data_IF_385755323331
#
_entry.id   IF_385755323331
#
_cell.length_a   1.000
_cell.length_b   1.000
_cell.length_c   1.000
_cell.angle_alpha   90.00
_cell.angle_beta   90.00
_cell.angle_gamma   90.00
#
_symmetry.space_group_name_H-M   'P 1'
#
loop_
_entity.id
_entity.type
_entity.pdbx_description
1 polymer ?
#
# COMPACT_ATOMS: atom_id res chain seq x y z
N UNK A 1 -27.46 61.48 -0.56
CA UNK A 1 -27.52 62.11 -0.05
C UNK A 1 -25.63 61.86 0.23
N UNK A 2 -25.01 63.18 0.55
CA UNK A 2 -23.46 62.64 0.52
C UNK A 2 -22.89 61.91 1.75
N UNK A 3 -21.51 61.79 1.98
CA UNK A 3 -20.57 61.51 2.79
C UNK A 3 -20.61 60.32 4.02
N UNK A 4 -20.03 59.35 3.33
CA UNK A 4 -19.08 58.34 4.22
C UNK A 4 -18.26 57.52 3.61
N UNK A 5 -16.85 57.97 2.64
CA UNK A 5 -16.28 57.48 2.11
C UNK A 5 -14.74 57.87 3.08
N UNK A 6 -14.77 56.90 4.28
CA UNK A 6 -13.67 56.64 5.42
C UNK A 6 -12.89 55.74 5.61
N UNK A 7 -11.43 55.18 4.37
CA UNK A 7 -10.79 53.76 4.40
C UNK A 7 -11.24 52.56 4.46
N UNK A 8 -12.05 52.03 3.28
CA UNK A 8 -11.65 50.52 3.22
C UNK A 8 -10.28 50.59 2.69
N UNK A 9 -9.70 49.93 3.47
CA UNK A 9 -9.01 48.84 2.72
C UNK A 9 -9.05 47.18 3.12
N UNK A 10 -9.35 46.96 0.97
CA UNK A 10 -9.74 45.92 0.83
C UNK A 10 -8.63 45.44 0.75
N UNK A 11 -7.84 44.51 1.68
CA UNK A 11 -6.92 43.51 1.40
C UNK A 11 -7.19 42.97 0.71
N UNK A 12 -7.02 42.84 -0.76
CA UNK A 12 -7.25 41.69 -1.91
C UNK A 12 -6.13 40.52 -1.40
N UNK A 13 -6.18 39.36 -1.12
CA UNK A 13 -5.40 38.44 -1.24
C UNK A 13 -4.79 38.20 -2.79
N UNK A 14 -3.32 37.95 -2.45
CA UNK A 14 -2.91 38.07 -4.11
C UNK A 14 -3.28 36.73 -4.17
N UNK A 15 -3.98 35.83 -5.15
CA UNK A 15 -4.21 34.61 -5.06
C UNK A 15 -3.55 33.75 -5.85
N UNK A 16 -2.73 34.48 -7.23
CA UNK A 16 -1.68 34.09 -7.83
C UNK A 16 -0.66 35.06 -7.98
N UNK A 17 0.61 34.94 -8.39
CA UNK A 17 1.36 36.37 -8.53
C UNK A 17 2.29 35.81 -9.71
N UNK A 18 1.62 34.96 -10.78
CA UNK A 18 2.40 34.93 -11.93
C UNK A 18 1.55 33.99 -12.24
N UNK A 19 1.93 34.01 -14.50
CA UNK A 19 1.49 34.19 -15.33
C UNK A 19 0.59 32.51 -15.77
N UNK A 20 -0.43 32.59 -14.73
CA UNK A 20 -1.41 31.17 -14.49
C UNK A 20 -3.15 31.63 -14.72
N UNK A 21 -3.60 30.84 -15.56
CA UNK A 21 -4.81 30.81 -15.94
C UNK A 21 -5.97 29.96 -14.28
N UNK A 22 -6.37 31.04 -13.70
CA UNK A 22 -7.45 30.74 -12.98
C UNK A 22 -8.74 30.88 -13.63
N UNK A 23 -9.59 30.00 -13.56
CA UNK A 23 -11.06 29.88 -14.30
C UNK A 23 -11.69 29.54 -13.05
N UNK A 24 -12.33 30.41 -12.09
CA UNK A 24 -13.68 30.45 -11.63
C UNK A 24 -15.28 30.33 -12.38
N UNK A 25 -15.83 29.15 -11.62
CA UNK A 25 -17.33 29.04 -11.86
C UNK A 25 -18.17 29.98 -10.94
N UNK A 26 -18.77 30.78 -11.03
CA UNK A 26 -19.75 31.22 -10.29
C UNK A 26 -21.12 30.65 -10.76
N UNK A 27 -22.21 30.00 -10.17
CA UNK A 27 -23.15 29.22 -10.51
C UNK A 27 -24.08 30.14 -9.80
N UNK A 28 -24.87 31.32 -10.46
CA UNK A 28 -25.94 31.78 -9.86
C UNK A 28 -27.17 30.99 -10.80
N UNK A 29 -27.44 30.51 -9.49
CA UNK A 29 -29.02 29.72 -9.72
C UNK A 29 -30.13 30.58 -10.44
N UNK A 30 -30.89 30.76 -11.29
CA UNK A 30 -31.50 31.96 -12.26
C UNK A 30 -32.84 31.37 -11.10
N UNK A 31 -33.24 32.60 -10.25
CA UNK A 31 -33.85 33.45 -9.73
C UNK A 31 -33.54 35.10 -9.11
N UNK A 32 -32.39 35.47 -9.38
CA UNK A 32 -31.63 36.53 -8.66
C UNK A 32 -31.82 37.21 -9.34
N UNK A 33 -31.62 37.76 -10.48
CA UNK A 33 -31.40 38.81 -11.34
C UNK A 33 -32.26 40.21 -11.17
N UNK A 34 -32.62 40.73 -9.91
CA UNK A 34 -32.63 42.01 -9.47
C UNK A 34 -32.92 42.42 -7.44
N UNK A 35 -31.87 42.79 -7.49
CA UNK A 35 -31.40 43.39 -6.34
C UNK A 35 -29.78 43.36 -5.81
N UNK A 36 -29.00 43.77 -7.09
CA UNK A 36 -27.56 44.13 -6.32
C UNK A 36 -27.50 45.68 -5.25
N UNK A 37 -28.10 44.47 -4.07
CA UNK A 37 -27.68 45.79 -2.98
C UNK A 37 -28.16 44.95 -1.56
N UNK A 38 -27.59 44.24 -1.33
CA UNK A 38 -27.82 43.90 0.21
C UNK A 38 -25.86 43.27 0.88
N UNK A 39 -25.47 43.83 1.85
CA UNK A 39 -24.34 42.86 1.83
C UNK A 39 -24.37 41.82 2.24
N UNK A 40 -23.85 40.52 1.62
CA UNK A 40 -23.77 39.39 1.68
C UNK A 40 -22.56 38.64 0.56
N UNK A 41 -21.51 38.09 1.24
CA UNK A 41 -20.42 37.22 1.51
C UNK A 41 -21.01 36.18 0.39
N UNK A 42 -20.70 36.51 -1.31
CA UNK A 42 -21.06 35.08 -1.73
C UNK A 42 -19.84 34.95 -2.31
N UNK A 43 -19.35 33.79 -1.70
CA UNK A 43 -18.20 32.59 -1.84
C UNK A 43 -18.36 32.07 -2.77
N UNK A 44 -18.53 32.08 -4.14
CA UNK A 44 -18.73 31.20 -4.98
C UNK A 44 -16.64 31.29 -5.35
N UNK A 45 -16.07 30.03 -5.00
CA UNK A 45 -14.91 29.54 -5.30
C UNK A 45 -14.86 28.26 -5.82
N UNK A 46 -15.74 28.00 -7.09
CA UNK A 46 -15.11 26.66 -7.33
C UNK A 46 -13.96 27.21 -8.58
N UNK A 47 -12.73 26.34 -8.36
CA UNK A 47 -12.00 26.69 -9.50
C UNK A 47 -10.94 25.35 -9.39
N UNK A 48 -10.37 26.14 -10.50
CA UNK A 48 -9.47 25.12 -11.26
C UNK A 48 -8.18 25.85 -11.79
N UNK A 49 -7.10 25.41 -11.53
CA UNK A 49 -5.68 25.82 -11.71
C UNK A 49 -5.20 24.56 -13.10
N UNK A 50 -4.88 25.57 -14.20
CA UNK A 50 -3.89 25.04 -15.44
C UNK A 50 -2.85 25.94 -15.83
N UNK A 51 -1.33 25.60 -15.75
CA UNK A 51 -0.28 26.27 -16.42
C UNK A 51 0.45 25.31 -17.15
N UNK A 52 0.79 26.11 -18.27
CA UNK A 52 2.04 25.44 -19.39
C UNK A 52 3.39 26.39 -19.07
N UNK A 53 3.41 27.49 -18.57
CA UNK A 53 4.58 28.56 -18.60
C UNK A 53 5.30 28.33 -17.28
N UNK A 54 6.60 28.39 -17.68
CA UNK A 54 7.41 28.60 -16.22
C UNK A 54 7.27 29.35 -15.23
N UNK A 55 6.99 29.51 -14.26
CA UNK A 55 6.52 30.35 -12.98
C UNK A 55 6.73 29.62 -12.07
N UNK A 56 6.75 30.69 -10.65
CA UNK A 56 6.70 29.79 -9.30
C UNK A 56 5.26 30.75 -9.02
N UNK A 57 4.42 29.59 -8.81
CA UNK A 57 2.71 30.01 -7.95
C UNK A 57 2.50 29.36 -6.91
N UNK A 58 1.84 30.07 -6.30
CA UNK A 58 1.32 29.92 -4.96
C UNK A 58 -0.22 29.79 -4.75
N UNK A 59 -0.35 28.89 -4.21
CA UNK A 59 -2.26 28.19 -4.18
C UNK A 59 -2.90 28.43 -2.65
N UNK A 60 -4.38 28.67 -2.78
CA UNK A 60 -4.51 28.67 -1.52
C UNK A 60 -6.39 29.06 -1.98
N UNK A 61 -7.07 28.32 -0.65
CA UNK A 61 -8.54 28.01 -0.70
C UNK A 61 -8.82 26.99 -1.88
N UNK A 62 -10.35 26.89 -2.31
CA UNK A 62 -10.78 25.80 -3.05
C UNK A 62 -10.87 25.49 -4.38
N UNK A 63 -10.36 24.77 -5.09
CA UNK A 63 -10.14 24.15 -6.13
C UNK A 63 -11.38 23.02 -6.38
N UNK A 64 -12.06 22.82 -7.11
CA UNK A 64 -13.49 22.43 -7.71
C UNK A 64 -13.33 21.55 -8.98
N UNK A 65 -13.54 20.49 -9.59
CA UNK A 65 -13.93 20.02 -10.66
C UNK A 65 -14.78 18.90 -10.84
N UNK A 66 -15.67 18.86 -12.21
CA UNK A 66 -16.76 18.06 -11.75
C UNK A 66 -16.76 17.36 -13.50
N UNK A 67 -16.91 16.33 -14.08
CA UNK A 67 -17.62 15.88 -15.55
C UNK A 67 -18.49 14.75 -14.90
N UNK A 68 -19.86 15.15 -15.47
CA UNK A 68 -21.04 14.63 -15.70
C UNK A 68 -20.94 13.87 -17.05
N UNK A 69 -20.51 13.73 -18.01
CA UNK A 69 -20.25 13.13 -19.31
C UNK A 69 -19.49 11.66 -19.24
N UNK A 70 -20.14 10.34 -19.37
CA UNK A 70 -19.33 9.15 -19.03
C UNK A 70 -18.77 9.53 -20.09
N UNK A 71 -18.05 10.04 -21.58
CA UNK A 71 -18.03 9.51 -22.41
C UNK A 71 -16.69 10.89 -22.60
N UNK A 72 -16.42 11.51 -21.65
CA UNK A 72 -15.38 12.81 -22.50
C UNK A 72 -14.45 12.36 -21.04
N UNK A 73 -13.55 12.61 -20.64
CA UNK A 73 -12.15 12.73 -19.98
C UNK A 73 -12.61 13.86 -18.85
N UNK A 74 -12.33 13.88 -17.34
CA UNK A 74 -12.58 14.81 -17.00
C UNK A 74 -11.63 15.76 -16.66
N UNK A 75 -12.06 16.85 -16.52
CA UNK A 75 -10.92 17.92 -16.30
C UNK A 75 -10.08 17.71 -14.84
N UNK A 76 -8.94 17.89 -15.06
CA UNK A 76 -8.44 17.94 -13.55
C UNK A 76 -8.01 19.24 -12.74
N UNK A 77 -8.45 19.05 -11.11
CA UNK A 77 -8.93 20.63 -10.38
C UNK A 77 -7.69 21.37 -10.27
N UNK A 78 -6.27 20.80 -10.67
CA UNK A 78 -5.05 21.31 -10.78
C UNK A 78 -3.86 20.49 -11.33
N UNK A 79 -3.58 21.37 -12.56
CA UNK A 79 -2.85 20.74 -13.56
C UNK A 79 -1.28 21.59 -14.18
N UNK A 80 -0.53 20.87 -14.45
CA UNK A 80 0.50 21.47 -14.75
C UNK A 80 1.46 20.99 -15.70
N UNK A 81 1.64 21.61 -17.22
CA UNK A 81 2.75 20.10 -17.86
C UNK A 81 4.08 21.59 -18.35
N UNK A 82 5.52 20.94 -17.95
CA UNK A 82 6.53 21.06 -17.99
C UNK A 82 7.57 20.70 -19.20
N UNK A 83 7.51 21.41 -20.64
CA UNK A 83 8.59 20.93 -21.44
C UNK A 83 9.64 21.61 -21.79
N UNK A 84 10.79 20.75 -22.03
CA UNK A 84 11.72 21.50 -22.77
C UNK A 84 12.65 22.36 -21.60
N UNK A 85 12.76 23.61 -21.42
CA UNK A 85 13.28 24.14 -20.53
C UNK A 85 12.03 24.80 -19.56
N UNK A 86 11.16 24.28 -19.18
CA UNK A 86 9.97 25.08 -18.88
C UNK A 86 9.89 24.51 -17.09
N UNK A 87 10.22 25.71 -16.42
CA UNK A 87 10.62 25.26 -14.83
C UNK A 87 9.34 26.14 -13.69
N UNK A 88 8.27 24.68 -13.59
CA UNK A 88 7.07 25.11 -12.97
C UNK A 88 7.39 24.72 -12.01
N UNK A 89 6.67 25.63 -10.74
CA UNK A 89 7.23 25.20 -9.34
C UNK A 89 6.07 25.73 -8.42
N UNK A 90 5.16 24.84 -8.11
CA UNK A 90 3.90 25.12 -7.64
C UNK A 90 4.27 24.93 -5.95
N UNK A 91 3.94 25.91 -5.34
CA UNK A 91 3.90 25.55 -3.45
C UNK A 91 2.01 25.84 -3.05
N UNK A 92 1.87 25.76 -1.77
CA UNK A 92 0.97 26.08 -1.09
C UNK A 92 1.41 27.58 -0.21
N UNK A 93 0.33 28.71 -0.27
CA UNK A 93 0.65 29.37 0.42
C UNK A 93 -0.57 29.89 1.89
N UNK A 94 -1.21 28.76 1.74
CA UNK A 94 -2.32 29.06 2.65
C UNK A 94 -3.43 27.21 2.79
N UNK A 95 -4.63 27.44 3.00
CA UNK A 95 -5.64 25.65 3.52
C UNK A 95 -5.27 25.85 1.98
N UNK A 96 -5.37 24.61 1.31
CA UNK A 96 -5.93 24.02 -0.04
C UNK A 96 -6.92 22.94 -0.07
N UNK A 97 -7.98 22.98 -0.77
CA UNK A 97 -8.98 22.35 -0.83
C UNK A 97 -9.67 21.96 -2.07
N UNK A 98 -8.97 20.64 -2.36
CA UNK A 98 -9.10 19.94 -3.78
C UNK A 98 -10.90 19.17 -3.51
N UNK A 99 -11.63 19.12 -4.14
CA UNK A 99 -12.78 18.13 -4.68
C UNK A 99 -13.15 18.11 -6.27
N UNK A 100 -12.90 16.95 -6.40
CA UNK A 100 -13.48 16.39 -7.80
C UNK A 100 -14.48 14.98 -7.63
N UNK A 101 -15.25 15.40 -8.91
CA UNK A 101 -16.72 14.59 -9.14
C UNK A 101 -16.50 14.36 -10.53
N UNK A 102 -17.21 12.92 -10.97
CA UNK A 102 -17.08 12.61 -12.03
C UNK A 102 -15.95 11.78 -12.99
N UNK A 103 -16.03 11.25 -13.40
CA UNK A 103 -15.88 10.21 -14.24
C UNK A 103 -13.93 10.36 -14.55
N UNK A 104 -12.50 10.02 -14.49
CA UNK A 104 -11.50 10.33 -14.81
C UNK A 104 -11.11 12.21 -14.69
N UNK A 105 -11.47 12.26 -13.27
CA UNK A 105 -11.40 13.87 -12.57
C UNK A 105 -10.36 13.89 -11.81
N UNK A 106 -9.02 14.20 -12.28
CA UNK A 106 -8.24 14.16 -11.02
C UNK A 106 -7.62 15.30 -10.23
N UNK A 107 -7.30 14.97 -8.79
CA UNK A 107 -7.27 15.86 -7.91
C UNK A 107 -6.27 16.95 -8.79
N UNK A 108 -4.95 16.48 -8.58
CA UNK A 108 -3.75 16.93 -8.61
C UNK A 108 -3.19 16.32 -9.91
N UNK A 109 -2.55 16.84 -11.19
CA UNK A 109 -1.79 15.91 -12.29
C UNK A 109 -0.65 16.83 -12.84
N UNK A 110 0.55 16.68 -12.71
CA UNK A 110 1.66 17.06 -12.93
C UNK A 110 2.61 16.21 -13.85
N UNK A 111 2.85 16.94 -14.92
CA UNK A 111 3.35 16.44 -15.98
C UNK A 111 5.02 17.68 -15.73
N UNK A 112 6.29 16.79 -16.32
CA UNK A 112 7.42 16.98 -17.04
C UNK A 112 8.39 17.00 -15.93
N UNK A 113 9.81 16.79 -16.17
CA UNK A 113 10.63 16.49 -15.42
C UNK A 113 10.97 17.85 -14.34
N UNK A 114 10.68 19.14 -15.47
CA UNK A 114 11.23 20.72 -14.52
C UNK A 114 9.96 21.24 -13.62
N UNK A 115 8.63 20.24 -13.68
CA UNK A 115 7.37 20.68 -12.68
C UNK A 115 7.24 19.76 -11.32
N UNK A 116 7.15 21.03 -10.53
CA UNK A 116 7.26 20.53 -9.12
C UNK A 116 6.01 21.01 -8.54
N UNK A 117 5.37 20.15 -7.18
CA UNK A 117 4.11 20.62 -6.27
C UNK A 117 5.04 20.24 -4.97
N UNK A 118 5.02 21.26 -4.03
CA UNK A 118 5.08 21.03 -2.97
C UNK A 118 3.84 21.51 -2.46
N UNK A 119 3.13 20.88 -1.51
CA UNK A 119 2.19 21.32 -0.07
C UNK A 119 2.42 20.80 1.08
N UNK A 120 2.96 21.49 2.05
CA UNK A 120 3.99 21.45 3.39
C UNK A 120 2.84 22.58 4.19
N UNK A 121 1.93 23.44 4.14
CA UNK A 121 1.42 23.94 4.89
C UNK A 121 0.18 23.21 5.45
N UNK A 122 0.34 23.04 6.73
CA UNK A 122 -0.64 22.16 7.53
C UNK A 122 -2.28 22.62 7.40
N UNK A 123 -3.06 21.77 6.14
CA UNK A 123 -4.16 22.45 6.31
C UNK A 123 -4.90 22.09 4.73
N UNK A 124 -3.79 21.20 3.97
CA UNK A 124 -4.32 20.62 2.52
C UNK A 124 -5.67 19.64 2.59
N UNK A 125 -6.12 19.04 1.84
CA UNK A 125 -7.41 18.08 1.53
C UNK A 125 -7.52 17.88 0.30
N UNK A 126 -7.87 16.30 -0.17
CA UNK A 126 -7.75 15.94 -1.01
C UNK A 126 -9.08 15.00 -1.81
N UNK A 127 -10.21 15.42 -2.31
CA UNK A 127 -11.05 14.52 -2.39
C UNK A 127 -11.43 14.08 -3.54
N UNK A 128 -11.56 12.94 -4.42
CA UNK A 128 -12.04 12.26 -5.50
C UNK A 128 -13.14 11.50 -5.57
N UNK A 129 -14.31 11.68 -6.20
CA UNK A 129 -15.77 10.79 -5.94
C UNK A 129 -16.00 10.16 -7.64
N UNK A 130 -15.24 10.88 -8.24
CA UNK A 130 -15.55 9.85 -9.34
C UNK A 130 -14.38 8.25 -9.89
N UNK A 131 -14.71 7.58 -10.62
CA UNK A 131 -13.94 6.41 -10.77
C UNK A 131 -13.16 6.84 -11.88
N UNK A 132 -11.98 5.89 -11.91
CA UNK A 132 -11.10 6.16 -12.36
C UNK A 132 -10.19 7.29 -12.53
N UNK A 133 -10.31 8.29 -11.05
CA UNK A 133 -9.86 9.35 -10.77
C UNK A 133 -9.06 9.33 -9.86
N UNK A 134 -7.47 9.31 -9.91
CA UNK A 134 -6.46 9.79 -8.57
C UNK A 134 -6.18 10.77 -8.26
N UNK A 135 -6.23 11.08 -7.04
CA UNK A 135 -5.93 12.16 -6.08
C UNK A 135 -5.19 13.05 -7.00
N UNK A 136 -3.67 12.43 -6.80
CA UNK A 136 -2.41 13.28 -6.86
C UNK A 136 -1.26 12.36 -7.95
N UNK A 137 -1.42 12.76 -9.18
CA UNK A 137 -0.75 11.83 -10.21
C UNK A 137 0.73 13.18 -10.79
N UNK A 138 1.87 11.93 -10.56
CA UNK A 138 3.15 12.70 -11.30
C UNK A 138 3.69 11.76 -12.04
N UNK A 139 3.75 12.61 -13.70
CA UNK A 139 4.41 11.62 -15.02
C UNK A 139 5.48 12.84 -15.71
N UNK A 140 6.31 12.14 -16.14
CA UNK A 140 7.44 12.34 -17.45
C UNK A 140 8.49 13.70 -16.06
N UNK A 141 9.21 12.48 -15.27
CA UNK A 141 9.87 13.45 -14.34
C UNK A 141 9.31 14.13 -13.94
N UNK A 142 8.29 14.35 -13.36
CA UNK A 142 7.64 15.36 -12.19
C UNK A 142 8.09 15.21 -10.99
N UNK A 143 8.14 15.70 -10.41
CA UNK A 143 8.17 15.92 -8.56
C UNK A 143 7.13 16.93 -7.63
N UNK A 144 6.27 15.51 -6.79
CA UNK A 144 5.62 16.24 -6.31
C UNK A 144 6.09 15.63 -4.19
N UNK A 145 5.83 16.77 -3.52
CA UNK A 145 5.99 16.73 -2.15
C UNK A 145 4.92 17.29 -1.47
N UNK A 146 4.40 16.32 -0.66
CA UNK A 146 2.90 16.53 0.57
C UNK A 146 3.29 15.71 2.11
N UNK A 147 3.00 17.31 2.50
CA UNK A 147 3.42 16.82 4.10
C UNK A 147 2.49 17.05 4.67
N UNK A 148 1.86 16.59 5.73
CA UNK A 148 0.48 16.69 6.64
C UNK A 148 -0.44 15.95 5.37
N UNK A 149 -2.18 16.74 6.07
CA UNK A 149 -3.11 16.83 4.61
C UNK A 149 -3.68 15.29 5.40
N UNK A 150 -5.05 15.41 3.80
CA UNK A 150 -5.21 13.80 4.06
C UNK A 150 -5.93 13.77 2.03
N UNK A 151 -6.00 12.80 1.71
CA UNK A 151 -6.36 12.05 0.47
C UNK A 151 -7.50 11.36 0.72
N UNK A 152 -8.54 11.27 0.07
CA UNK A 152 -9.59 10.65 -0.30
C UNK A 152 -10.44 10.28 -1.45
N UNK A 153 -10.24 8.86 -1.72
CA UNK A 153 -10.94 8.34 -3.43
C UNK A 153 -11.78 7.70 -3.00
N UNK A 154 -12.83 7.68 -3.57
CA UNK A 154 -14.17 6.96 -3.70
C UNK A 154 -14.83 6.24 -4.88
N UNK A 155 -14.21 6.50 -6.01
CA UNK A 155 -14.71 5.68 -7.32
C UNK A 155 -13.72 4.58 -7.33
N UNK A 156 -14.55 3.73 -8.28
CA UNK A 156 -13.97 2.54 -8.79
C UNK A 156 -12.39 3.11 -9.59
N UNK A 157 -11.26 1.81 -9.44
CA UNK A 157 -10.42 2.17 -9.73
C UNK A 157 -9.50 3.03 -10.07
N UNK A 158 -9.45 3.97 -8.50
CA UNK A 158 -9.06 5.39 -8.06
C UNK A 158 -7.75 4.67 -7.31
N UNK A 159 -6.68 5.81 -7.80
CA UNK A 159 -5.68 5.57 -6.73
C UNK A 159 -5.52 7.10 -5.85
N UNK A 160 -5.09 7.05 -4.73
CA UNK A 160 -4.43 8.41 -4.18
C UNK A 160 -3.39 8.49 -4.80
N UNK A 161 -2.51 7.72 -4.70
CA UNK A 161 -1.10 8.70 -5.16
C UNK A 161 -0.44 7.89 -6.45
N UNK A 162 -0.13 8.25 -7.48
CA UNK A 162 0.13 7.55 -8.80
C UNK A 162 1.41 8.28 -9.27
N UNK A 163 2.02 7.63 -9.68
CA UNK A 163 3.69 8.05 -9.77
C UNK A 163 3.86 7.16 -11.04
N UNK A 164 4.42 7.59 -12.35
CA UNK A 164 4.91 6.70 -13.49
C UNK A 164 5.88 7.18 -14.44
N UNK A 165 6.38 6.60 -15.28
CA UNK A 165 7.79 7.25 -16.04
C UNK A 165 8.94 6.74 -14.88
N UNK A 166 10.14 6.78 -15.68
CA UNK A 166 11.41 7.59 -14.65
C UNK A 166 11.47 8.38 -14.21
N UNK A 167 11.97 8.88 -12.83
CA UNK A 167 12.05 10.20 -12.21
C UNK A 167 10.65 10.89 -11.91
N UNK A 168 9.85 10.57 -12.39
CA UNK A 168 8.83 10.62 -11.86
C UNK A 168 8.59 10.57 -10.23
N UNK A 169 8.52 11.28 -9.26
CA UNK A 169 8.59 11.23 -7.84
C UNK A 169 7.22 11.46 -7.02
N UNK A 170 6.85 10.60 -6.08
CA UNK A 170 5.80 11.59 -5.20
C UNK A 170 6.60 11.26 -3.84
N UNK A 171 6.85 12.35 -2.76
CA UNK A 171 7.40 12.01 -1.66
C UNK A 171 6.18 12.50 -0.70
N UNK A 172 6.05 11.64 0.47
CA UNK A 172 4.67 12.35 1.30
C UNK A 172 5.15 11.66 2.81
N UNK A 173 5.17 12.83 3.65
CA UNK A 173 5.65 12.71 4.90
C UNK A 173 3.51 13.18 5.81
N UNK A 174 3.13 12.05 7.13
CA UNK A 174 2.16 12.40 7.78
C UNK A 174 1.10 12.25 6.89
N UNK A 175 1.06 11.57 5.90
CA UNK A 175 -0.26 11.93 4.74
C UNK A 175 -1.18 10.78 5.33
N UNK A 176 -2.34 10.91 5.65
CA UNK A 176 -3.85 10.33 6.21
C UNK A 176 -4.35 9.49 4.38
N UNK A 177 -4.64 8.41 4.26
CA UNK A 177 -4.91 8.04 3.04
C UNK A 177 -5.93 7.50 3.13
N UNK A 178 -7.23 7.67 2.57
CA UNK A 178 -8.54 6.39 2.42
C UNK A 178 -8.63 6.47 1.29
N UNK A 179 -9.36 5.13 0.76
CA UNK A 179 -9.80 4.57 -0.79
C UNK A 179 -10.80 3.67 -0.53
N UNK A 180 -11.77 4.19 -1.13
CA UNK A 180 -13.00 3.02 -0.46
C UNK A 180 -13.91 2.57 -1.80
N UNK A 181 -13.38 2.87 -3.34
CA UNK A 181 -13.98 2.22 -4.65
C UNK A 181 -13.39 0.69 -5.03
N UNK A 182 -13.70 0.13 -5.61
CA UNK A 182 -13.65 -1.34 -5.87
C UNK A 182 -12.26 -0.71 -6.77
N UNK A 183 -11.52 -1.88 -6.44
CA UNK A 183 -9.92 -2.00 -7.44
C UNK A 183 -9.15 -0.42 -7.00
N UNK A 184 -9.45 0.15 -6.36
CA UNK A 184 -8.93 1.44 -5.80
C UNK A 184 -8.01 1.25 -4.95
N UNK A 185 -6.79 1.93 -5.12
CA UNK A 185 -5.60 1.87 -4.09
C UNK A 185 -4.84 3.12 -3.53
N UNK A 186 -4.39 2.65 -2.47
CA UNK A 186 -3.11 4.23 -1.99
C UNK A 186 -2.80 5.00 -2.60
N UNK A 187 -1.68 3.97 -3.16
CA UNK A 187 -0.25 4.29 -3.22
C UNK A 187 0.02 3.33 -5.14
N UNK A 188 0.44 3.57 -6.21
CA UNK A 188 0.82 3.31 -7.41
C UNK A 188 2.25 3.63 -8.30
N UNK A 189 2.75 2.48 -8.10
CA UNK A 189 4.59 3.13 -8.82
C UNK A 189 4.27 2.44 -9.77
N UNK A 190 4.57 2.39 -11.20
CA UNK A 190 4.81 1.63 -12.22
C UNK A 190 5.43 2.68 -13.70
N UNK A 191 6.24 1.53 -14.45
CA UNK A 191 7.17 2.46 -15.25
C UNK A 191 7.93 3.07 -14.80
N UNK A 192 9.17 3.12 -13.91
CA UNK A 192 9.68 3.28 -13.40
C UNK A 192 9.52 4.59 -12.32
N UNK A 193 8.36 4.83 -12.04
CA UNK A 193 7.99 5.70 -11.20
C UNK A 193 7.96 5.67 -9.41
N UNK A 194 8.42 6.24 -8.62
CA UNK A 194 8.97 6.39 -7.04
C UNK A 194 7.89 7.60 -6.71
N UNK A 195 7.96 6.26 -5.26
CA UNK A 195 6.44 7.16 -4.28
C UNK A 195 7.50 6.65 -2.95
N UNK A 196 7.76 7.74 -1.99
CA UNK A 196 8.27 7.17 -0.57
C UNK A 196 7.27 8.06 0.73
N UNK A 197 6.90 7.31 1.25
CA UNK A 197 5.81 7.81 2.44
C UNK A 197 6.15 7.76 4.23
N UNK A 198 7.08 8.68 4.75
CA UNK A 198 7.24 8.47 6.04
C UNK A 198 6.15 8.95 7.16
N UNK A 199 5.83 8.20 8.11
CA UNK A 199 5.26 8.72 9.01
C UNK A 199 3.08 8.60 8.12
N UNK A 200 2.33 8.75 8.58
CA UNK A 200 0.83 8.50 8.22
C UNK A 200 0.71 7.17 8.33
N UNK A 201 -0.84 7.08 7.60
CA UNK A 201 -1.63 6.14 7.06
C UNK A 201 -2.27 5.43 5.73
N UNK A 202 -2.62 4.34 5.44
CA UNK A 202 -3.62 4.28 4.17
C UNK A 202 -4.24 3.02 4.85
N UNK A 203 -5.66 3.43 4.76
CA UNK A 203 -7.23 2.54 4.33
C UNK A 203 -7.26 2.59 3.09
N UNK A 204 -7.78 1.24 3.06
CA UNK A 204 -8.40 0.97 1.84
C UNK A 204 -9.33 -0.47 1.89
N UNK A 205 -11.12 0.03 1.65
CA UNK A 205 -11.57 -1.10 1.83
C UNK A 205 -12.60 -1.72 0.57
N UNK A 206 -12.38 -1.34 -0.34
CA UNK A 206 -12.92 -1.96 -1.77
C UNK A 206 -12.55 -3.27 -2.40
N UNK A 207 -13.61 -4.04 -2.72
CA UNK A 207 -13.01 -5.41 -3.57
C UNK A 207 -12.02 -5.19 -4.24
N UNK A 208 -10.88 -6.02 -4.22
CA UNK A 208 -9.60 -6.26 -5.19
C UNK A 208 -8.98 -5.09 -4.53
N UNK A 209 -8.93 -4.36 -4.03
CA UNK A 209 -8.16 -2.96 -3.53
C UNK A 209 -6.31 -3.58 -3.18
N UNK A 210 -5.91 -2.86 -4.21
CA UNK A 210 -4.16 -3.12 -3.60
C UNK A 210 -3.69 -1.60 -3.18
N UNK A 211 -3.20 -1.74 -1.27
CA UNK A 211 -3.02 -0.36 -0.93
C UNK A 211 -1.96 0.34 -1.31
N UNK A 212 -1.05 -0.63 -1.44
CA UNK A 212 0.45 0.23 -2.15
C UNK A 212 1.01 -1.51 -3.52
N UNK A 213 1.01 -0.78 -4.61
CA UNK A 213 1.25 -0.80 -5.39
C UNK A 213 2.75 -0.53 -6.31
N UNK A 214 3.41 -1.41 -6.33
CA UNK A 214 4.89 -0.85 -7.20
C UNK A 214 4.44 -2.37 -8.47
N UNK A 215 4.52 -1.63 -10.09
CA UNK A 215 4.88 -2.62 -11.03
C UNK A 215 5.63 -2.28 -12.13
N UNK A 216 6.35 -2.99 -13.17
CA UNK A 216 7.27 -2.68 -13.68
C UNK A 216 8.20 -2.71 -13.65
N UNK A 217 9.20 -2.73 -13.95
CA UNK A 217 11.14 -2.95 -13.91
C UNK A 217 11.08 -1.35 -13.42
N UNK A 218 12.20 -1.09 -12.42
CA UNK A 218 12.76 0.58 -12.06
C UNK A 218 11.27 1.15 -11.04
N UNK A 219 10.49 0.58 -11.02
CA UNK A 219 9.11 1.12 -10.18
C UNK A 219 9.64 0.98 -8.78
N UNK A 220 9.68 1.87 -7.38
CA UNK A 220 9.58 1.82 -6.18
C UNK A 220 8.79 2.38 -5.73
N UNK A 221 8.56 1.32 -4.09
CA UNK A 221 7.50 2.48 -3.03
C UNK A 221 8.35 1.82 -1.97
N UNK A 222 8.90 2.99 -1.21
CA UNK A 222 9.51 2.69 0.07
C UNK A 222 8.79 3.78 1.70
N UNK A 223 8.33 2.76 2.69
CA UNK A 223 7.17 3.05 3.03
C UNK A 223 8.50 3.26 4.80
N UNK A 224 8.02 4.30 5.29
CA UNK A 224 9.00 4.32 6.49
C UNK A 224 7.78 4.53 7.61
N UNK A 225 7.52 3.90 8.86
CA UNK A 225 6.86 4.01 10.01
C UNK A 225 5.28 4.01 9.44
N UNK A 226 5.12 3.17 8.58
CA UNK A 226 3.76 3.75 7.93
C UNK A 226 2.50 2.73 8.15
N UNK A 227 1.25 2.96 8.98
CA UNK A 227 -0.10 2.11 8.66
C UNK A 227 -0.68 1.94 7.86
N UNK A 228 -0.47 0.22 7.14
CA UNK A 228 -1.42 0.27 5.72
C UNK A 228 -2.21 -0.71 6.13
N UNK A 229 -3.51 -0.54 6.17
CA UNK A 229 -4.63 -1.41 6.03
C UNK A 229 -5.98 -1.48 5.43
N UNK A 230 -6.09 -2.95 4.70
CA UNK A 230 -7.07 -3.24 4.23
C UNK A 230 -8.60 -4.20 4.20
N UNK A 231 -9.82 -4.19 4.11
CA UNK A 231 -10.91 -4.37 4.54
C UNK A 231 -11.47 -5.27 3.28
N UNK A 232 -11.58 -5.07 2.09
CA UNK A 232 -12.24 -5.45 1.23
C UNK A 232 -11.33 -7.28 0.79
N UNK A 233 -12.46 -7.82 0.18
CA UNK A 233 -12.36 -9.24 -0.16
C UNK A 233 -11.12 -8.91 -1.10
N UNK A 234 -10.38 -10.21 -1.28
CA UNK A 234 -9.24 -10.46 -2.46
C UNK A 234 -8.34 -8.89 -2.89
N UNK A 235 -8.26 -7.99 -1.59
CA UNK A 235 -7.53 -7.32 -1.49
C UNK A 235 -5.91 -7.51 -0.95
N UNK A 236 -5.39 -6.72 -1.22
CA UNK A 236 -3.65 -6.84 -0.39
C UNK A 236 -3.23 -5.49 -0.39
N UNK A 237 -2.52 -5.71 1.07
CA UNK A 237 -2.18 -4.60 1.35
C UNK A 237 -0.96 -4.10 0.47
N UNK A 238 0.44 -4.78 0.49
CA UNK A 238 1.15 -4.09 0.44
C UNK A 238 1.69 -5.43 -1.46
N UNK A 239 2.32 -5.10 -2.57
CA UNK A 239 2.47 -5.57 -3.58
C UNK A 239 3.32 -5.08 -4.80
N UNK A 240 4.06 -5.81 -4.64
CA UNK A 240 5.35 -5.81 -5.57
C UNK A 240 5.48 -6.96 -7.22
N UNK A 241 5.25 -6.40 -8.06
CA UNK A 241 5.06 -6.92 -9.59
C UNK A 241 5.79 -6.72 -11.02
N UNK A 242 6.27 -7.45 -11.29
CA UNK A 242 7.04 -7.31 -13.04
C UNK A 242 8.26 -6.25 -12.67
N UNK A 243 8.92 -7.14 -11.16
CA UNK A 243 10.29 -6.53 -11.33
C UNK A 243 10.70 -5.18 -11.12
N UNK A 244 9.37 -4.48 -10.42
CA UNK A 244 9.23 -3.57 -9.03
C UNK A 244 9.61 -4.15 -7.55
N UNK A 245 9.73 -3.04 -7.05
CA UNK A 245 10.56 -3.41 -5.73
C UNK A 245 9.55 -2.25 -4.54
N UNK A 246 8.95 -2.94 -3.35
CA UNK A 246 8.72 -2.55 -1.88
C UNK A 246 9.67 -2.34 -0.59
N UNK A 247 9.65 -1.14 -0.32
CA UNK A 247 10.63 -1.37 0.67
C UNK A 247 9.40 -1.04 2.09
N UNK A 248 9.63 -1.58 3.49
CA UNK A 248 9.04 -1.15 4.30
C UNK A 248 10.19 -0.80 5.49
N UNK A 249 9.87 0.02 6.25
CA UNK A 249 10.84 -0.34 7.97
C UNK A 249 10.13 0.54 9.16
N UNK A 250 9.74 -0.29 10.00
CA UNK A 250 8.62 -0.32 10.97
C UNK A 250 7.08 -0.24 10.37
N UNK A 251 6.50 0.06 11.41
CA UNK A 251 4.85 0.06 10.69
C UNK A 251 4.52 -1.01 10.63
N UNK A 252 3.24 -1.06 10.17
CA UNK A 252 1.98 -2.10 10.75
C UNK A 252 1.38 -2.30 8.60
N UNK A 253 0.92 -3.65 8.88
CA UNK A 253 0.25 -4.27 7.81
C UNK A 253 -0.93 -4.83 8.37
N UNK A 254 -2.45 -4.36 7.73
CA UNK A 254 -3.30 -5.11 8.27
C UNK A 254 -4.50 -5.93 7.23
N UNK A 255 -5.10 -6.90 7.03
CA UNK A 255 -5.69 -7.50 6.27
C UNK A 255 -7.23 -8.06 6.74
N UNK A 256 -8.11 -8.12 6.50
CA UNK A 256 -9.27 -8.93 6.83
C UNK A 256 -10.61 -9.50 5.61
N UNK A 257 -10.52 -8.81 4.43
CA UNK A 257 -11.21 -9.59 3.71
C UNK A 257 -10.87 -10.95 3.19
N UNK A 258 -11.65 -11.80 2.94
CA UNK A 258 -11.03 -13.53 2.57
C UNK A 258 -10.16 -13.15 1.28
N UNK A 259 -9.44 -14.29 1.00
CA UNK A 259 -8.60 -14.11 0.18
C UNK A 259 -7.24 -12.76 -0.05
N UNK A 260 -7.15 -12.25 1.47
CA UNK A 260 -7.07 -10.79 1.21
C UNK A 260 -5.44 -10.89 2.32
N UNK A 261 -4.28 -11.30 1.05
CA UNK A 261 -2.90 -11.53 1.39
C UNK A 261 -2.02 -9.65 2.18
N UNK A 262 -1.54 -10.13 3.01
CA UNK A 262 -0.82 -9.11 3.39
C UNK A 262 -0.01 -8.55 2.67
N UNK A 263 0.86 -9.48 2.47
CA UNK A 263 2.28 -8.62 1.33
C UNK A 263 2.31 -9.60 0.72
N UNK A 264 2.66 -9.30 -1.25
CA UNK A 264 3.24 -10.26 -1.96
C UNK A 264 4.23 -9.59 -2.97
N UNK A 265 5.02 -10.50 -3.37
CA UNK A 265 5.71 -10.69 -4.71
C UNK A 265 5.65 -11.72 -5.91
N UNK A 266 5.37 -10.97 -6.95
CA UNK A 266 5.41 -11.81 -7.94
C UNK A 266 5.77 -10.87 -9.24
N UNK A 267 6.40 -11.88 -10.46
CA UNK A 267 6.86 -11.63 -11.32
C UNK A 267 8.40 -11.09 -11.27
N UNK A 268 9.27 -12.04 -10.50
CA UNK A 268 10.60 -11.27 -10.43
C UNK A 268 10.91 -9.80 -9.71
N UNK A 269 9.68 -9.74 -8.39
CA UNK A 269 9.58 -8.43 -8.11
C UNK A 269 10.22 -8.78 -7.18
N UNK A 270 10.64 -8.04 -5.80
CA UNK A 270 11.52 -8.06 -4.77
C UNK A 270 10.51 -6.73 -3.89
N UNK A 271 10.42 -7.46 -2.53
CA UNK A 271 9.73 -6.81 -1.08
C UNK A 271 10.69 -7.23 -0.09
N UNK A 272 11.18 -5.87 0.58
CA UNK A 272 12.03 -5.88 1.22
C UNK A 272 11.78 -5.32 2.69
N UNK A 273 11.16 -6.09 4.05
CA UNK A 273 10.84 -5.66 5.37
C UNK A 273 11.54 -6.14 6.61
N UNK A 274 11.53 -4.74 7.20
CA UNK A 274 11.89 -4.69 8.42
C UNK A 274 11.11 -4.11 9.34
N UNK A 275 11.76 -4.85 10.69
CA UNK A 275 10.68 -4.49 12.26
C UNK A 275 9.10 -4.12 11.65
N UNK A 276 8.71 -4.50 10.87
CA UNK A 276 7.00 -4.69 10.51
C UNK A 276 6.25 -5.61 11.03
N UNK A 277 5.33 -5.07 11.79
CA UNK A 277 4.18 -5.48 12.14
C UNK A 277 3.06 -6.24 10.65
N UNK A 278 2.93 -7.61 11.29
CA UNK A 278 1.89 -8.14 9.65
C UNK A 278 0.33 -8.77 10.65
N UNK A 279 -0.87 -8.32 10.36
CA UNK A 279 -1.93 -9.27 10.20
C UNK A 279 -2.65 -9.36 9.77
N UNK A 280 -3.47 -10.84 8.85
CA UNK A 280 -4.39 -10.76 8.24
C UNK A 280 -5.31 -11.78 9.06
N UNK A 281 -6.68 -11.68 8.36
CA UNK A 281 -7.54 -12.45 9.15
C UNK A 281 -8.75 -12.99 8.34
N UNK A 282 -8.86 -13.00 7.04
CA UNK A 282 -9.82 -13.98 6.40
C UNK A 282 -8.99 -15.34 6.08
N UNK A 283 -10.15 -15.82 5.35
CA UNK A 283 -9.57 -17.06 5.02
C UNK A 283 -9.01 -17.07 3.69
N UNK A 284 -7.77 -17.92 3.58
CA UNK A 284 -7.13 -18.32 2.10
C UNK A 284 -5.86 -17.03 2.15
N UNK A 285 -5.53 -16.34 3.17
CA UNK A 285 -5.49 -14.61 3.30
C UNK A 285 -3.76 -14.82 4.67
N UNK A 286 -2.94 -15.12 3.28
CA UNK A 286 -1.09 -15.39 3.86
C UNK A 286 -1.02 -13.99 4.05
N UNK A 287 0.17 -14.61 5.26
CA UNK A 287 0.88 -13.13 5.98
C UNK A 287 1.32 -12.80 4.43
N UNK A 288 2.57 -13.67 4.08
CA UNK A 288 3.57 -12.82 2.82
C UNK A 288 3.50 -14.30 2.49
N UNK A 289 3.26 -14.03 0.69
CA UNK A 289 3.53 -14.95 -0.33
C UNK A 289 3.92 -14.51 -1.49
N UNK A 290 4.96 -15.11 -2.02
CA UNK A 290 5.89 -14.85 -3.73
C UNK A 290 5.81 -15.81 -4.29
N UNK A 291 5.37 -15.65 -5.48
CA UNK A 291 5.41 -16.33 -6.74
C UNK A 291 5.90 -16.07 -7.76
N UNK A 292 6.34 -16.90 -9.15
CA UNK A 292 6.57 -16.16 -9.91
C UNK A 292 8.12 -15.63 -10.27
N UNK A 293 9.06 -16.55 -9.29
CA UNK A 293 10.58 -15.87 -9.04
C UNK A 293 10.27 -14.27 -8.19
N UNK A 294 8.82 -14.15 -7.75
CA UNK A 294 9.23 -13.01 -6.67
C UNK A 294 9.78 -13.43 -5.61
N UNK A 295 10.71 -12.49 -4.93
CA UNK A 295 11.10 -13.02 -3.29
C UNK A 295 10.77 -11.72 -2.54
N UNK A 296 11.03 -12.38 -1.40
CA UNK A 296 10.35 -11.42 0.00
C UNK A 296 11.86 -11.70 1.21
N UNK A 297 12.26 -10.23 1.59
CA UNK A 297 13.48 -10.55 2.51
C UNK A 297 12.54 -9.83 4.14
N UNK A 298 12.84 -10.22 4.60
CA UNK A 298 12.28 -9.72 6.08
C UNK A 298 13.27 -10.13 7.28
N UNK A 299 13.58 -8.92 8.22
CA UNK A 299 14.49 -8.80 9.49
C UNK A 299 13.89 -8.37 10.71
N UNK A 300 13.64 -8.87 11.63
CA UNK A 300 12.64 -8.48 12.61
C UNK A 300 11.14 -8.38 12.62
N UNK A 301 10.14 -7.72 13.59
CA UNK A 301 8.73 -7.71 13.16
C UNK A 301 8.34 -8.94 13.52
N UNK A 302 6.42 -9.18 13.60
CA UNK A 302 5.76 -10.33 13.47
C UNK A 302 4.75 -10.42 12.32
N UNK A 303 4.12 -11.66 12.35
CA UNK A 303 3.74 -12.01 10.99
C UNK A 303 2.14 -12.79 12.11
N UNK A 304 1.10 -12.39 11.92
CA UNK A 304 -0.16 -13.08 13.22
C UNK A 304 -1.25 -13.43 11.28
N UNK A 305 -1.21 -14.48 11.42
CA UNK A 305 -2.58 -14.95 10.37
C UNK A 305 -3.92 -15.53 10.95
N UNK A 306 -4.93 -15.48 10.59
CA UNK A 306 -6.31 -15.89 11.50
C UNK A 306 -7.20 -15.74 10.01
N UNK A 307 -7.43 -17.10 10.37
CA UNK A 307 -8.53 -18.14 8.89
C UNK A 307 -8.14 -19.16 8.90
N UNK A 308 -8.93 -20.10 8.42
CA UNK A 308 -8.49 -21.41 7.62
C UNK A 308 -8.13 -21.08 6.15
N UNK A 309 -6.93 -22.04 6.32
CA UNK A 309 -6.27 -22.15 4.90
C UNK A 309 -5.25 -20.67 5.13
N UNK A 310 -5.14 -20.00 6.23
CA UNK A 310 -4.45 -18.67 6.39
C UNK A 310 -2.68 -19.26 6.29
N UNK A 311 -1.64 -18.71 5.80
CA UNK A 311 -0.40 -19.13 5.89
C UNK A 311 0.19 -18.12 6.13
N UNK A 312 1.53 -18.26 7.30
CA UNK A 312 2.19 -17.19 7.97
C UNK A 312 3.01 -16.54 6.76
N UNK A 313 3.11 -17.51 5.57
CA UNK A 313 4.23 -17.91 4.68
C UNK A 313 4.01 -18.94 3.93
N UNK A 314 3.78 -18.28 2.74
CA UNK A 314 3.44 -19.21 1.30
C UNK A 314 4.72 -18.51 -0.12
N UNK A 315 5.61 -19.78 0.14
CA UNK A 315 6.26 -19.49 -1.32
C UNK A 315 6.06 -20.73 -2.07
N UNK A 316 5.38 -19.86 -3.23
CA UNK A 316 4.66 -20.62 -4.48
C UNK A 316 6.23 -21.23 -5.63
N UNK A 317 5.30 -22.17 -6.35
CA UNK A 317 6.19 -22.40 -7.37
C UNK A 317 7.27 -21.35 -8.30
N UNK A 318 8.00 -21.72 -8.82
CA UNK A 318 8.73 -20.77 -9.80
C UNK A 318 9.72 -20.55 -8.89
N UNK A 319 10.92 -20.48 -8.27
CA UNK A 319 12.24 -19.73 -7.67
C UNK A 319 11.79 -18.50 -6.81
N UNK A 320 10.81 -18.58 -6.26
CA UNK A 320 10.36 -17.76 -4.74
C UNK A 320 10.77 -17.73 -4.13
N UNK A 321 12.24 -17.00 -3.37
CA UNK A 321 12.99 -17.08 -2.18
C UNK A 321 12.35 -16.36 -1.18
N UNK A 322 12.28 -16.72 -0.31
CA UNK A 322 11.54 -15.79 1.22
C UNK A 322 12.60 -16.49 1.72
N UNK A 323 13.71 -15.01 2.47
CA UNK A 323 14.56 -15.13 3.68
C UNK A 323 14.05 -14.36 4.85
N UNK A 324 13.67 -15.01 6.10
CA UNK A 324 13.65 -14.50 7.47
C UNK A 324 14.59 -14.65 8.40
N UNK A 325 14.74 -13.50 9.34
CA UNK A 325 15.80 -13.37 10.21
C UNK A 325 15.25 -12.64 11.28
N UNK A 326 15.01 -13.20 12.03
CA UNK A 326 14.69 -12.26 13.67
C UNK A 326 13.03 -12.29 13.75
N UNK A 327 12.30 -13.59 12.76
CA UNK A 327 10.54 -12.99 12.68
C UNK A 327 9.90 -13.71 13.80
N UNK A 328 8.88 -13.35 14.31
CA UNK A 328 7.71 -14.11 15.35
C UNK A 328 6.24 -14.65 13.93
N UNK A 329 6.37 -15.74 13.93
CA UNK A 329 5.04 -16.29 13.33
C UNK A 329 4.14 -16.39 13.82
N UNK A 330 2.59 -16.28 13.53
CA UNK A 330 1.43 -17.25 14.45
C UNK A 330 0.24 -17.18 14.17
N UNK A 331 -0.08 -18.53 13.33
CA UNK A 331 -0.76 -18.98 12.82
C UNK A 331 -2.21 -19.52 13.38
N UNK A 332 -3.22 -19.36 13.26
CA UNK A 332 -4.88 -19.64 13.66
C UNK A 332 -5.94 -19.92 12.83
N UNK A 333 -5.81 -21.05 12.46
CA UNK A 333 -7.37 -21.90 11.45
C UNK A 333 -6.46 -23.49 11.36
N UNK A 334 -7.58 -23.95 10.56
CA UNK A 334 -7.54 -25.34 10.30
C UNK A 334 -6.87 -24.95 8.90
N UNK A 335 -5.88 -25.66 8.64
CA UNK A 335 -4.82 -26.06 7.26
C UNK A 335 -3.93 -24.74 7.16
N UNK A 336 -3.82 -23.79 8.43
CA UNK A 336 -3.23 -22.94 8.39
C UNK A 336 -1.53 -23.20 8.83
N UNK A 337 -0.92 -23.28 7.92
CA UNK A 337 0.60 -23.43 7.87
C UNK A 337 1.35 -21.91 8.43
N UNK A 338 2.39 -22.56 9.30
CA UNK A 338 3.16 -21.38 9.59
C UNK A 338 4.58 -21.38 8.30
N UNK A 339 5.05 -22.21 8.01
CA UNK A 339 5.73 -21.83 6.76
C UNK A 339 4.54 -23.23 5.41
N UNK A 340 4.70 -22.56 4.79
CA UNK A 340 4.25 -23.43 3.24
C UNK A 340 5.31 -23.18 2.29
N UNK A 341 5.67 -24.33 2.22
CA UNK A 341 7.16 -24.05 0.76
C UNK A 341 6.72 -25.09 -0.45
N UNK A 342 6.65 -24.24 -1.65
CA UNK A 342 7.09 -24.82 -2.55
C UNK A 342 7.82 -23.70 -3.64
N UNK A 343 8.58 -22.97 -2.70
CA UNK A 343 9.58 -22.54 -3.35
C UNK A 343 11.08 -22.63 -1.99
N UNK A 344 12.15 -21.91 -2.53
CA UNK A 344 13.24 -21.78 -1.54
C UNK A 344 12.91 -20.84 -0.05
N UNK A 345 12.67 -21.55 1.20
CA UNK A 345 12.70 -20.45 2.61
C UNK A 345 14.14 -20.62 3.13
N UNK A 346 14.43 -19.42 3.88
CA UNK A 346 15.56 -19.53 4.97
C UNK A 346 15.31 -18.89 5.82
N UNK A 347 15.45 -19.27 7.12
CA UNK A 347 14.49 -19.09 8.43
C UNK A 347 15.62 -19.01 9.30
N UNK A 348 16.22 -17.92 10.24
CA UNK A 348 16.98 -17.78 11.10
C UNK A 348 16.19 -16.81 12.44
N UNK A 349 16.64 -17.03 13.73
CA UNK A 349 16.65 -16.24 14.54
C UNK A 349 15.57 -16.60 15.05
N UNK A 350 14.40 -17.03 14.41
CA UNK A 350 13.02 -16.90 14.55
C UNK A 350 11.98 -17.62 15.56
N UNK A 351 11.12 -17.55 15.29
CA UNK A 351 9.82 -18.37 15.82
C UNK A 351 8.29 -18.66 14.98
N UNK A 352 8.02 -19.65 15.38
CA UNK A 352 6.60 -20.78 14.80
C UNK A 352 5.67 -21.11 15.28
N UNK A 353 4.55 -20.34 15.65
CA UNK A 353 3.74 -20.69 16.55
C UNK A 353 2.41 -21.32 15.49
N UNK A 354 1.47 -22.02 15.68
CA UNK A 354 0.38 -22.39 14.79
C UNK A 354 -0.56 -23.35 15.32
N UNK A 355 -1.49 -22.97 15.44
CA UNK A 355 -2.72 -23.72 16.29
C UNK A 355 -4.21 -23.69 15.43
N UNK A 356 -4.72 -24.99 15.36
CA UNK A 356 -5.99 -25.74 14.64
C UNK A 356 -5.55 -27.38 14.22
N UNK A 357 -6.52 -27.67 13.60
CA UNK A 357 -6.22 -29.02 12.85
C UNK A 357 -5.73 -28.71 11.66
N UNK A 358 -4.96 -30.11 11.33
CA UNK A 358 -3.64 -30.16 10.20
C UNK A 358 -2.94 -28.87 9.76
N UNK A 359 -2.51 -28.16 11.27
CA UNK A 359 -1.55 -26.91 11.21
C UNK A 359 -0.39 -26.61 11.54
N UNK A 360 0.61 -27.40 9.90
CA UNK A 360 1.87 -27.59 10.17
C UNK A 360 2.52 -26.12 10.66
N UNK A 361 3.58 -26.29 11.49
CA UNK A 361 4.73 -25.30 12.03
C UNK A 361 5.19 -25.38 10.56
N UNK A 362 5.58 -26.35 9.78
CA UNK A 362 6.55 -26.08 8.71
C UNK A 362 6.29 -27.23 7.69
N UNK A 363 5.74 -27.16 6.15
CA UNK A 363 5.13 -27.91 5.51
C UNK A 363 6.24 -27.58 4.10
N UNK A 364 6.91 -28.56 3.43
CA UNK A 364 7.79 -28.55 2.21
C UNK A 364 6.65 -29.50 1.13
N UNK A 365 6.90 -28.89 0.31
CA UNK A 365 5.45 -30.03 -1.09
C UNK A 365 6.27 -29.68 -1.99
N UNK A 366 7.68 -29.16 -1.92
CA UNK A 366 8.54 -29.03 -3.21
C UNK A 366 9.55 -29.83 -3.29
N UNK A 367 11.19 -30.34 -4.05
CA UNK A 367 12.01 -30.86 -4.49
C UNK A 367 12.88 -29.79 -4.12
N UNK A 368 12.56 -28.81 -3.13
CA UNK A 368 13.59 -27.42 -3.13
C UNK A 368 13.95 -27.88 -1.70
N UNK A 369 15.11 -27.88 -1.10
CA UNK A 369 15.89 -27.12 -0.21
C UNK A 369 14.95 -25.98 0.70
N UNK A 370 14.74 -26.54 2.52
CA UNK A 370 14.64 -25.62 3.22
C UNK A 370 15.67 -25.49 4.82
N UNK A 371 16.11 -23.95 4.91
CA UNK A 371 17.24 -23.99 5.79
C UNK A 371 16.66 -23.20 6.97
N UNK A 372 16.51 -24.11 7.94
CA UNK A 372 16.20 -23.37 9.20
C UNK A 372 17.31 -23.59 10.32
N UNK A 373 17.58 -22.64 11.20
CA UNK A 373 18.40 -21.97 11.92
C UNK A 373 18.09 -21.40 13.28
N UNK A 374 18.26 -22.44 14.23
CA UNK A 374 17.83 -21.33 15.93
C UNK A 374 16.46 -20.73 15.43
N UNK A 375 15.57 -21.93 15.16
CA UNK A 375 13.83 -21.89 14.95
C UNK A 375 13.02 -22.50 16.13
N UNK A 376 12.43 -21.84 16.66
CA UNK A 376 11.73 -22.72 17.66
C UNK A 376 10.09 -22.97 16.91
N UNK A 377 10.10 -24.26 16.62
CA UNK A 377 8.70 -24.59 16.31
C UNK A 377 7.62 -24.93 17.10
N UNK A 378 6.23 -24.54 17.20
CA UNK A 378 5.41 -25.01 17.75
C UNK A 378 3.74 -25.08 17.72
N UNK A 379 3.47 -26.47 17.14
CA UNK A 379 1.88 -26.37 16.84
C UNK A 379 0.92 -27.05 18.22
N UNK A 380 0.28 -26.83 17.75
CA UNK A 380 -1.35 -27.24 18.47
C UNK A 380 -2.31 -27.57 17.92
N UNK A 381 -2.76 -29.11 17.65
CA UNK A 381 -3.88 -29.55 17.21
C UNK A 381 -3.90 -30.43 16.47
N UNK A 382 -5.03 -31.27 16.14
CA UNK A 382 -4.94 -32.51 15.95
C UNK A 382 -4.66 -32.53 14.62
N UNK A 383 -3.44 -33.71 13.84
CA UNK A 383 -2.83 -34.17 12.84
C UNK A 383 -2.04 -32.64 12.55
N UNK A 384 -1.56 -31.69 13.42
CA UNK A 384 -1.23 -30.72 13.29
C UNK A 384 0.85 -31.08 13.53
N UNK A 385 1.87 -31.33 12.33
CA UNK A 385 2.77 -31.93 12.33
C UNK A 385 4.25 -30.32 12.38
N UNK A 386 5.12 -30.67 13.42
CA UNK A 386 5.65 -29.28 13.66
C UNK A 386 6.34 -29.44 12.06
N UNK A 387 6.63 -30.37 11.45
CA UNK A 387 7.90 -30.16 10.05
C UNK A 387 7.54 -31.44 9.24
N UNK A 388 7.11 -31.21 8.36
CA UNK A 388 6.29 -32.33 7.45
C UNK A 388 7.41 -31.65 5.67
N UNK A 389 7.92 -32.87 4.98
CA UNK A 389 8.28 -32.76 3.94
C UNK A 389 8.35 -34.20 3.05
N UNK A 390 7.95 -33.99 1.62
CA UNK A 390 7.48 -34.96 0.31
C UNK A 390 8.21 -34.88 -0.53
N UNK A 391 9.60 -34.04 -0.85
CA UNK A 391 10.48 -35.12 -1.67
C UNK A 391 11.42 -33.49 -1.51
N UNK A 392 11.52 -32.73 -0.85
CA UNK A 392 12.53 -31.29 -0.42
C UNK A 392 13.47 -31.63 0.54
N UNK A 393 14.41 -31.62 0.61
CA UNK A 393 15.59 -31.94 1.64
C UNK A 393 15.44 -30.69 3.06
N UNK A 394 15.75 -31.22 3.91
CA UNK A 394 15.42 -29.72 5.16
C UNK A 394 17.04 -29.86 5.80
N UNK A 395 17.04 -28.79 6.07
CA UNK A 395 18.25 -28.70 7.22
C UNK A 395 17.99 -27.62 8.44
N UNK A 396 17.59 -28.46 9.65
CA UNK A 396 17.04 -28.23 10.87
C UNK A 396 18.18 -27.69 11.98
N UNK A 397 18.72 -26.48 12.08
CA UNK A 397 20.10 -26.85 12.80
C UNK A 397 19.50 -25.61 14.63
N UNK A 398 20.23 -25.93 15.67
CA UNK A 398 20.45 -25.67 16.57
C UNK A 398 18.75 -25.55 16.87
N UNK A 399 17.55 -25.57 16.75
CA UNK A 399 16.29 -25.59 16.58
C UNK A 399 15.31 -26.28 17.86
N UNK A 400 14.30 -26.39 17.94
CA UNK A 400 13.31 -26.92 18.99
C UNK A 400 11.84 -26.86 18.34
N UNK A 401 11.17 -28.41 18.05
CA UNK A 401 9.89 -28.60 17.61
C UNK A 401 9.42 -29.26 18.61
N UNK A 402 8.03 -28.29 19.35
CA UNK A 402 6.96 -29.38 19.85
C UNK A 402 5.90 -29.03 19.42
N UNK A 403 5.01 -30.35 19.43
CA UNK A 403 3.65 -30.35 19.40
C UNK A 403 2.85 -30.60 20.15
N UNK A 404 2.09 -30.55 20.04
CA UNK A 404 0.37 -30.88 20.81
C UNK A 404 -0.57 -31.18 20.22
N UNK A 405 -1.17 -32.50 19.99
CA UNK A 405 -2.61 -33.13 19.76
C UNK A 405 -2.39 -34.51 19.05
N UNK A 406 -3.48 -34.94 19.25
CA UNK A 406 -3.47 -36.26 18.73
C UNK A 406 -2.82 -36.67 17.23
N UNK A 407 -1.83 -37.21 16.84
CA UNK A 407 -1.20 -37.35 15.36
C UNK A 407 -0.08 -36.51 14.99
N UNK A 408 -0.34 -35.61 15.98
CA UNK A 408 0.76 -34.57 15.98
C UNK A 408 2.32 -34.57 15.81
N UNK A 409 2.72 -35.25 14.27
CA UNK A 409 4.36 -35.67 14.56
C UNK A 409 5.49 -34.45 14.58
N UNK A 410 6.44 -34.43 15.65
CA UNK A 410 7.25 -33.89 15.43
C UNK A 410 7.96 -33.51 14.46
N UNK A 411 8.70 -34.50 13.56
CA UNK A 411 9.23 -34.54 12.42
C UNK A 411 9.26 -35.95 11.67
N UNK A 412 8.32 -35.42 10.27
CA UNK A 412 7.68 -36.74 9.70
C UNK A 412 7.98 -36.17 7.96
N UNK A 413 8.32 -37.08 7.71
CA UNK A 413 9.31 -37.62 6.08
C UNK A 413 8.61 -38.35 4.93
N UNK A 414 8.21 -37.84 3.62
CA UNK A 414 7.99 -38.80 3.01
C UNK A 414 8.67 -38.61 1.59
N UNK A 415 9.83 -39.52 1.57
CA UNK A 415 10.88 -39.46 0.11
C UNK A 415 11.68 -38.26 0.12
N UNK A 416 11.93 -38.08 1.45
CA UNK A 416 12.84 -36.51 1.23
C UNK A 416 14.04 -36.98 2.55
N UNK A 417 15.24 -36.39 2.64
CA UNK A 417 16.31 -36.07 3.32
C UNK A 417 16.30 -35.01 4.50
N UNK A 418 16.75 -35.65 5.86
CA UNK A 418 16.52 -34.01 6.40
C UNK A 418 17.51 -34.35 7.36
N UNK A 419 18.44 -33.49 7.53
CA UNK A 419 19.69 -32.77 8.59
C UNK A 419 19.60 -31.86 9.65
N UNK A 420 19.75 -33.35 11.13
CA UNK A 420 19.04 -32.43 12.14
C UNK A 420 20.88 -32.36 12.57
N UNK A 421 20.82 -30.90 13.47
CA UNK A 421 21.89 -30.33 14.33
C UNK A 421 21.74 -30.14 15.37
N UNK A 422 21.90 -30.76 16.64
CA UNK A 422 21.74 -29.51 17.88
C UNK A 422 20.31 -29.17 18.22
N UNK A 423 19.00 -30.72 17.66
CA UNK A 423 17.63 -30.44 17.76
C UNK A 423 16.57 -31.06 19.09
N UNK A 424 15.98 -30.43 19.34
CA UNK A 424 14.83 -30.80 20.52
C UNK A 424 13.47 -30.88 19.98
N UNK A 425 13.23 -32.30 20.06
CA UNK A 425 12.02 -32.51 19.22
C UNK A 425 11.01 -33.15 20.70
N UNK A 426 9.87 -32.09 21.04
CA UNK A 426 9.02 -32.82 22.48
C UNK A 426 7.33 -32.99 21.50
N UNK A 427 6.85 -33.74 21.37
CA UNK A 427 5.33 -34.29 21.08
C UNK A 427 4.69 -34.79 22.17
N UNK A 428 3.35 -34.18 22.06
CA UNK A 428 2.33 -34.30 23.13
C UNK A 428 1.14 -35.26 22.41
N UNK A 429 0.10 -36.27 22.80
CA UNK A 429 -1.00 -36.67 22.16
C UNK A 429 -1.40 -38.11 21.66
N UNK A 430 -2.00 -38.90 21.12
CA UNK A 430 -2.19 -39.94 21.22
C UNK A 430 -1.54 -40.48 19.98
N UNK A 431 -1.32 -41.10 19.71
CA UNK A 431 -0.23 -41.34 18.37
C UNK A 431 0.72 -40.48 18.03
N UNK A 432 1.38 -39.61 18.51
CA UNK A 432 2.06 -38.75 18.43
C UNK A 432 3.63 -39.38 18.51
N UNK A 433 4.45 -39.22 17.48
CA UNK A 433 5.74 -39.58 17.10
C UNK A 433 6.52 -38.50 17.23
N UNK A 434 8.01 -38.49 18.04
CA UNK A 434 8.93 -37.05 17.74
C UNK A 434 9.46 -37.44 16.09
N UNK A 435 9.64 -38.63 15.59
CA UNK A 435 10.39 -38.26 14.29
C UNK A 435 9.48 -39.70 13.86
N UNK A 436 8.85 -39.54 12.47
CA UNK A 436 8.40 -40.33 11.36
C UNK A 436 9.10 -40.65 10.11
#
# INVERSE_FOLDING_TARGET
VWSATRNMFVVAPEFASSNGCLLSHTRINVLAASFLCVSGVALAEDRTFTTYNSGEYKLSGTYLSSNHDPNSRGTTAISAWGWGNEEIVISDEGVVTIRTSGSQTNGIYIDGANSSLTFDNQGWSILTAGNSSSAVTAVSGAQISLSGGSIATQGENSFAVSTSDVNSIATLNDVTITTAGDRAGGLIAYDGGKIALTDGSIFTEGYSATSVLASSSESIIDLDNVSVSSAGDWSTALSANKGAHVTMTGGSVATAGIYSHGVTSYNNSVVTLKDVTISTSGNNSDGLSASFNGSINTTGGSITTTGDYANGIYSGDVDSPIDLNSVTISTSGEWSYGLFSRGNIVMSDSSIQTSGNYSDGVRNSSNILLQLSNVNISTKGDNALGLFTNSGDIYLVNSKVTTSGDHGYGIALDNANVYLDNIDVLTHGEFAYGLE
#
